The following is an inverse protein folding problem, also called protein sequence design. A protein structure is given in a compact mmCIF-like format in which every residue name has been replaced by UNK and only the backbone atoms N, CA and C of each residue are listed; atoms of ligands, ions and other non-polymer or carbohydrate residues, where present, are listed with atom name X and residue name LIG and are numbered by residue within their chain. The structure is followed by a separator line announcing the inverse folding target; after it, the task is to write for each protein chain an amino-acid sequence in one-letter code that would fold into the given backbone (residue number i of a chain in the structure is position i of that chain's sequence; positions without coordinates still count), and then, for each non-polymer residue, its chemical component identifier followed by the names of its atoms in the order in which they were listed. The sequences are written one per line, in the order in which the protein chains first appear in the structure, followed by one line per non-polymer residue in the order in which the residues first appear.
data_IF_025436379665
#
_entry.id   IF_025436379665
#
_cell.length_a   1.000
_cell.length_b   1.000
_cell.length_c   1.000
_cell.angle_alpha   90.00
_cell.angle_beta   90.00
_cell.angle_gamma   90.00
#
_symmetry.space_group_name_H-M   'P 1'
#
loop_
_entity.id
_entity.type
_entity.pdbx_description
1 polymer ?
#
# COMPACT_ATOMS: atom_id res chain seq x y z
N UNK A 1 1.45 10.09 9.04
CA UNK A 1 1.79 9.19 8.04
C UNK A 1 1.41 9.44 6.89
N UNK A 2 1.60 8.73 5.63
CA UNK A 2 1.21 8.60 4.00
C UNK A 2 0.45 7.53 3.49
N UNK A 3 -0.61 7.37 3.34
CA UNK A 3 -1.42 5.99 2.48
C UNK A 3 -1.78 6.35 1.39
N UNK A 4 -0.74 5.61 0.22
CA UNK A 4 -0.90 5.68 -1.33
C UNK A 4 -1.90 5.51 -2.40
N UNK A 5 -2.62 4.51 -1.82
CA UNK A 5 -3.71 3.68 -3.17
C UNK A 5 -4.32 3.22 -1.74
N UNK A 6 -5.27 4.36 -1.35
CA UNK A 6 -5.81 4.22 0.07
C UNK A 6 -7.53 3.88 0.17
N UNK A 7 -7.91 3.93 -1.06
CA UNK A 7 -9.64 3.27 -1.22
C UNK A 7 -9.69 1.87 -1.06
N UNK A 8 -10.95 0.95 -0.32
CA UNK A 8 -11.80 2.31 0.21
C UNK A 8 -11.57 3.10 1.71
N UNK A 9 -10.41 3.07 2.50
CA UNK A 9 -10.03 3.85 3.08
C UNK A 9 -9.62 2.91 4.91
N UNK A 10 -9.91 1.66 4.87
CA UNK A 10 -9.80 0.41 5.83
C UNK A 10 -8.39 1.13 6.55
N UNK A 11 -7.37 0.92 5.98
CA UNK A 11 -5.71 1.03 6.37
C UNK A 11 -5.88 2.25 6.97
N UNK A 12 -6.10 3.80 5.80
CA UNK A 12 -6.32 4.99 6.50
C UNK A 12 -6.91 5.50 7.40
N UNK A 13 -7.62 4.52 8.12
CA UNK A 13 -9.20 4.64 9.54
C UNK A 13 -7.61 4.36 10.25
N UNK A 14 -7.56 3.09 10.51
CA UNK A 14 -6.61 2.37 11.06
C UNK A 14 -5.44 2.78 11.36
N UNK A 15 -4.67 3.52 10.76
CA UNK A 15 -3.72 4.48 10.54
C UNK A 15 -3.62 5.91 10.90
N UNK A 16 -4.84 6.44 11.30
CA UNK A 16 -5.55 7.36 11.84
C UNK A 16 -5.58 6.96 13.55
N UNK A 17 -6.54 6.23 13.98
CA UNK A 17 -6.45 5.95 15.46
C UNK A 17 -4.70 5.41 15.89
N UNK A 18 -4.06 5.03 14.95
CA UNK A 18 -3.19 4.83 15.95
C UNK A 18 -1.73 6.06 15.72
N UNK A 19 -2.46 7.10 14.95
CA UNK A 19 -1.47 8.35 14.56
C UNK A 19 -1.82 8.90 15.89
N UNK A 20 -3.24 8.88 16.99
CA UNK A 20 -3.97 9.46 17.36
C UNK A 20 -4.22 11.17 17.33
N UNK A 21 -4.81 11.70 18.52
CA UNK A 21 -5.27 13.19 17.97
C UNK A 21 -3.84 13.88 17.62
N UNK A 22 -2.75 13.73 17.50
CA UNK A 22 -1.59 14.43 17.72
C UNK A 22 -1.02 14.25 16.13
N UNK A 23 -1.10 13.08 15.66
CA UNK A 23 -0.58 13.09 14.23
C UNK A 23 -1.52 13.21 12.79
N UNK A 24 -1.17 13.03 11.97
CA UNK A 24 -1.64 13.24 10.82
C UNK A 24 -1.53 12.10 9.95
N UNK A 25 -2.34 11.98 8.96
CA UNK A 25 -2.75 10.63 7.88
C UNK A 25 -3.00 11.55 6.52
N UNK A 26 -2.30 11.79 5.65
CA UNK A 26 -1.94 12.24 4.14
C UNK A 26 -2.80 10.77 3.38
N UNK A 27 -4.30 10.71 3.07
CA UNK A 27 -4.64 9.75 2.18
C UNK A 27 -4.81 9.79 0.46
N UNK A 28 -4.10 8.72 -0.28
CA UNK A 28 -4.17 9.36 -1.64
C UNK A 28 -4.83 8.55 -1.84
N UNK A 29 -5.11 8.71 -3.33
CA UNK A 29 -5.96 7.20 -4.08
C UNK A 29 -6.29 8.08 -5.98
N UNK A 30 -5.85 7.21 -6.49
CA UNK A 30 -5.84 8.08 -8.54
C UNK A 30 -7.35 8.26 -8.62
N UNK A 31 -8.15 8.42 -8.32
CA UNK A 31 -9.67 9.01 -8.83
C UNK A 31 -10.38 9.85 -7.63
N UNK A 32 -11.66 10.60 -8.23
CA UNK A 32 -12.58 11.14 -7.64
C UNK A 32 -13.66 10.06 -6.69
N UNK A 33 -14.02 9.13 -7.41
CA UNK A 33 -14.97 8.26 -7.12
C UNK A 33 -13.82 6.87 -5.87
N UNK A 34 -12.76 6.88 -5.83
CA UNK A 34 -11.78 6.55 -4.90
C UNK A 34 -11.62 7.03 -4.07
N UNK A 35 -11.65 8.48 -3.68
CA UNK A 35 -11.48 9.29 -2.86
C UNK A 35 -12.75 9.91 -2.17
N UNK A 36 -13.81 9.74 -2.22
CA UNK A 36 -15.30 9.76 -2.17
C UNK A 36 -15.29 8.81 -1.28
N UNK A 37 -15.31 7.19 -1.68
CA UNK A 37 -15.46 6.20 -1.07
C UNK A 37 -14.74 6.27 0.51
N UNK A 38 -13.46 6.87 0.45
CA UNK A 38 -12.29 7.26 1.56
C UNK A 38 -13.08 7.98 2.66
N UNK A 39 -13.45 9.36 1.82
CA UNK A 39 -14.23 10.55 2.70
C UNK A 39 -15.99 9.89 3.56
N UNK A 40 -16.31 9.09 2.68
CA UNK A 40 -17.40 8.37 3.51
C UNK A 40 -17.12 7.22 4.60
N UNK A 41 -16.25 6.77 4.21
CA UNK A 41 -15.91 5.91 5.64
C UNK A 41 -15.06 6.51 6.64
N UNK A 42 -14.27 7.38 6.50
CA UNK A 42 -14.25 8.35 7.45
C UNK A 42 -14.79 9.19 8.27
N UNK A 43 -16.30 9.63 7.38
CA UNK A 43 -17.01 10.16 7.97
C UNK A 43 -17.77 9.36 8.91
N UNK A 44 -18.25 8.10 8.60
CA UNK A 44 -18.66 7.11 8.97
C UNK A 44 -17.94 7.03 10.60
N UNK A 45 -16.63 6.88 10.51
CA UNK A 45 -15.41 6.32 11.76
C UNK A 45 -15.30 7.54 12.09
N UNK A 46 -15.76 9.03 11.87
CA UNK A 46 -15.44 10.47 12.68
C UNK A 46 -14.18 10.68 12.88
N UNK A 47 -13.13 9.98 12.29
CA UNK A 47 -11.62 10.51 11.86
C UNK A 47 -11.76 12.26 11.11
N UNK A 48 -10.88 12.88 12.16
CA UNK A 48 -10.24 14.30 12.26
C UNK A 48 -9.38 14.69 11.54
N UNK A 49 -8.28 13.51 12.09
CA UNK A 49 -6.50 13.70 11.61
C UNK A 49 -6.49 13.51 10.25
N UNK A 50 -7.16 12.80 9.32
CA UNK A 50 -6.73 12.64 7.92
C UNK A 50 -7.40 13.99 6.85
N UNK A 51 -6.17 14.23 5.94
CA UNK A 51 -6.38 14.76 4.67
C UNK A 51 -6.63 13.39 3.80
N UNK A 52 -7.67 14.11 2.81
CA UNK A 52 -7.73 13.62 1.25
C UNK A 52 -7.55 14.16 0.35
N UNK A 53 -6.88 13.59 -0.41
CA UNK A 53 -6.11 13.90 -1.93
C UNK A 53 -6.38 12.76 -3.17
N UNK A 54 -6.69 13.66 -4.10
CA UNK A 54 -6.82 12.90 -5.46
C UNK A 54 -5.27 13.45 -6.18
N UNK A 55 -4.64 11.33 -5.87
CA UNK A 55 -3.62 12.06 -6.43
C UNK A 55 -3.21 10.45 -7.00
N UNK A 56 -2.07 10.48 -8.16
CA UNK A 56 -1.31 9.49 -8.99
C UNK A 56 -0.42 8.73 -8.36
N UNK A 57 -0.33 7.87 -7.62
CA UNK A 57 0.82 7.37 -6.73
C UNK A 57 1.90 6.94 -7.38
N UNK A 58 1.81 6.82 -8.98
CA UNK A 58 2.99 6.53 -10.24
C UNK A 58 3.91 8.05 -10.37
N UNK A 59 3.23 9.10 -9.84
CA UNK A 59 3.66 10.39 -10.10
C UNK A 59 4.64 10.83 -8.87
N UNK A 60 5.99 11.63 -8.63
CA UNK A 60 6.43 11.64 -7.75
C UNK A 60 6.04 13.42 -7.18
N UNK A 61 5.87 13.00 -6.26
CA UNK A 61 5.09 14.56 -5.03
C UNK A 61 6.98 15.07 -4.36
N UNK A 62 7.69 15.98 -4.95
CA UNK A 62 8.98 16.74 -4.42
C UNK A 62 8.79 17.65 -3.29
N UNK A 63 7.49 17.97 -2.80
CA UNK A 63 7.09 18.61 -1.77
C UNK A 63 6.41 17.73 -1.09
N UNK A 64 6.48 16.88 -0.69
CA UNK A 64 6.34 15.17 0.23
C UNK A 64 7.67 14.68 0.76
N UNK A 65 8.87 14.92 -0.10
CA UNK A 65 10.00 14.46 0.24
C UNK A 65 10.39 14.39 1.52
N UNK A 66 10.30 12.67 2.21
CA UNK A 66 11.15 12.55 3.77
C UNK A 66 10.11 13.90 4.70
N UNK A 67 9.00 13.31 4.32
CA UNK A 67 7.53 13.86 5.13
C UNK A 67 7.04 13.27 5.85
N UNK A 68 6.66 11.92 5.73
CA UNK A 68 6.17 10.74 6.67
C UNK A 68 7.49 9.81 7.44
N UNK A 69 7.00 9.66 8.38
CA UNK A 69 7.57 8.16 9.70
C UNK A 69 6.80 7.09 8.95
N UNK A 70 5.67 7.36 8.39
CA UNK A 70 5.24 5.92 8.06
C UNK A 70 4.84 6.22 6.35
N UNK A 71 5.17 5.56 5.64
CA UNK A 71 4.46 5.08 3.91
C UNK A 71 3.93 3.68 4.62
N UNK A 72 2.34 3.99 3.61
CA UNK A 72 1.17 2.98 3.41
C UNK A 72 1.56 2.71 1.85
N UNK A 73 1.94 1.67 1.20
CA UNK A 73 1.97 1.65 -0.18
C UNK A 73 0.83 0.00 0.06
N UNK A 74 -0.55 -0.40 -0.12
CA UNK A 74 -1.15 -1.53 -0.33
C UNK A 74 -1.76 -1.07 -1.70
N UNK A 75 -0.66 -1.34 -2.80
CA UNK A 75 -0.60 -1.06 -3.95
C UNK A 75 -1.90 -2.12 -4.94
N UNK A 76 -2.36 -1.66 -5.85
CA UNK A 76 -2.93 -2.57 -6.86
C UNK A 76 -2.13 -3.87 -7.02
N UNK A 77 -2.67 -5.14 -7.21
CA UNK A 77 -2.21 -6.36 -7.04
C UNK A 77 -3.30 -7.30 -8.16
N UNK A 78 -2.44 -7.99 -8.50
CA UNK A 78 -3.73 -9.61 -8.95
C UNK A 78 -5.22 -9.82 -8.37
N UNK A 79 -4.77 -9.44 -7.28
CA UNK A 79 -5.57 -10.08 -6.00
C UNK A 79 -6.41 -11.47 -6.02
N UNK A 80 -5.12 -12.81 -6.14
CA UNK A 80 -5.22 -14.07 -6.37
C UNK A 80 -5.40 -14.38 -5.02
N UNK A 81 -5.11 -14.00 -3.77
CA UNK A 81 -5.22 -14.17 -2.69
C UNK A 81 -7.33 -13.94 -2.27
N UNK A 82 -7.51 -13.34 -2.89
CA UNK A 82 -9.37 -13.18 -2.56
C UNK A 82 -9.93 -13.79 -3.71
N UNK A 83 -9.67 -14.50 -3.87
CA UNK A 83 -10.08 -15.18 -5.27
C UNK A 83 -11.48 -16.28 -4.78
N UNK A 84 -11.19 -16.23 -3.26
CA UNK A 84 -12.89 -17.07 -2.53
C UNK A 84 -13.98 -16.10 -2.62
N UNK A 85 -13.74 -14.40 -2.50
CA UNK A 85 -14.77 -13.65 -2.82
C UNK A 85 -15.21 -13.16 -3.75
N UNK A 86 -14.03 -13.19 -4.99
CA UNK A 86 -13.82 -12.54 -6.12
C UNK A 86 -13.43 -13.79 -7.15
N UNK A 87 -14.47 -14.22 -7.33
CA UNK A 87 -14.24 -15.53 -8.07
C UNK A 87 -13.65 -15.50 -9.80
N UNK A 88 -14.07 -13.99 -10.09
CA UNK A 88 -13.83 -13.27 -11.68
C UNK A 88 -12.33 -13.32 -11.65
N UNK A 89 -11.88 -12.94 -10.31
CA UNK A 89 -10.04 -13.02 -11.05
C UNK A 89 -9.12 -14.12 -11.76
N UNK A 90 -9.97 -15.11 -11.42
CA UNK A 90 -8.79 -16.08 -12.00
C UNK A 90 -9.04 -16.27 -13.81
N UNK A 91 -9.87 -15.36 -14.35
CA UNK A 91 -10.46 -15.28 -15.70
C UNK A 91 -9.57 -14.73 -16.02
N UNK A 92 -9.05 -13.35 -15.30
CA UNK A 92 -8.36 -12.32 -16.11
C UNK A 92 -6.92 -11.96 -15.75
N UNK A 93 -6.30 -13.11 -14.76
CA UNK A 93 -5.23 -13.27 -14.66
C UNK A 93 -4.27 -13.92 -15.71
N UNK A 94 -3.48 -13.17 -16.62
CA UNK A 94 -2.70 -14.01 -17.67
C UNK A 94 -1.57 -13.66 -17.43
N UNK A 95 -0.30 -14.15 -17.67
CA UNK A 95 1.05 -13.91 -17.71
C UNK A 95 1.48 -12.17 -18.18
N UNK A 96 1.01 -11.60 -19.06
CA UNK A 96 0.89 -10.64 -19.26
C UNK A 96 0.25 -9.31 -18.22
N UNK A 97 -0.93 -10.03 -17.68
CA UNK A 97 -1.34 -8.97 -16.66
C UNK A 97 -0.44 -8.72 -15.55
N UNK A 98 0.43 -10.35 -15.09
CA UNK A 98 0.72 -10.08 -13.94
C UNK A 98 2.14 -9.61 -14.34
N UNK A 99 2.58 -9.50 -15.59
CA UNK A 99 3.77 -8.41 -15.97
C UNK A 99 3.75 -7.22 -15.92
N UNK A 100 2.80 -6.79 -16.17
CA UNK A 100 1.82 -5.18 -16.12
C UNK A 100 1.48 -4.89 -14.75
N UNK A 101 0.96 -5.38 -14.28
CA UNK A 101 0.80 -5.06 -12.62
C UNK A 101 2.14 -4.91 -12.13
N UNK A 102 3.16 -5.77 -12.42
CA UNK A 102 3.94 -5.70 -11.07
C UNK A 102 4.99 -4.76 -12.07
N UNK A 103 5.02 -3.91 -12.82
CA UNK A 103 5.89 -2.71 -13.98
C UNK A 103 4.68 -1.69 -13.23
N UNK A 104 3.81 -1.75 -12.72
CA UNK A 104 2.94 -0.62 -12.16
C UNK A 104 3.36 -0.54 -10.43
N UNK A 105 3.07 -1.56 -9.84
CA UNK A 105 4.26 -1.30 -8.43
C UNK A 105 5.56 -1.10 -8.52
N UNK A 106 6.36 -1.56 -9.28
CA UNK A 106 7.72 -0.64 -9.05
C UNK A 106 7.64 0.77 -9.71
N UNK A 107 6.71 1.25 -10.51
CA UNK A 107 6.60 2.66 -10.30
C UNK A 107 6.22 3.61 -9.28
N UNK A 108 5.27 3.06 -8.54
CA UNK A 108 4.41 3.36 -7.24
C UNK A 108 5.56 3.83 -6.46
N UNK A 109 6.28 2.59 -6.00
CA UNK A 109 7.50 2.22 -5.41
C UNK A 109 8.55 3.43 -5.82
N UNK A 110 8.83 3.47 -6.61
CA UNK A 110 9.86 4.61 -7.28
C UNK A 110 9.85 5.92 -6.82
N UNK A 111 8.05 6.07 -7.28
CA UNK A 111 7.83 7.96 -6.86
C UNK A 111 7.56 8.39 -5.59
N UNK A 112 7.35 6.84 -4.69
CA UNK A 112 6.62 7.13 -2.98
C UNK A 112 7.65 6.49 -2.45
N UNK A 113 9.05 6.27 -2.62
CA UNK A 113 9.89 5.73 -1.52
C UNK A 113 10.33 6.84 -0.32
N UNK A 114 10.93 7.83 -1.32
CA UNK A 114 11.19 8.96 -1.20
C UNK A 114 10.73 9.48 -0.24
N UNK A 115 9.11 9.38 0.35
CA UNK A 115 8.06 10.64 1.12
C UNK A 115 8.58 9.78 2.56
N UNK A 116 9.18 8.12 2.59
CA UNK A 116 9.69 7.65 3.95
C UNK A 116 10.83 8.91 4.61
N UNK A 117 10.67 9.46 5.72
CA UNK A 117 11.94 10.17 6.50
C UNK A 117 12.87 9.16 6.82
N UNK A 118 14.36 9.44 6.66
CA UNK A 118 15.53 8.43 7.18
C UNK A 118 15.37 8.05 8.61
N UNK A 119 14.82 6.71 8.58
CA UNK A 119 14.65 5.74 10.12
C UNK A 119 13.50 5.50 10.14
N UNK A 120 12.18 6.32 8.98
CA UNK A 120 10.53 5.79 9.15
C UNK A 120 10.66 4.23 7.83
N UNK A 121 9.61 4.00 8.23
CA UNK A 121 8.61 2.81 7.55
C UNK A 121 8.00 2.95 6.34
N UNK A 122 8.33 1.89 5.75
CA UNK A 122 7.93 1.25 4.56
C UNK A 122 6.97 0.38 4.48
N UNK A 123 5.67 0.50 4.73
CA UNK A 123 4.42 -0.83 4.90
C UNK A 123 4.26 -1.28 3.37
N UNK A 124 4.97 -1.99 2.46
CA UNK A 124 4.28 -2.33 1.42
C UNK A 124 3.20 -3.68 1.87
N UNK A 125 2.06 -3.97 1.02
CA UNK A 125 0.95 -4.82 0.90
C UNK A 125 0.46 -5.20 0.17
N UNK A 126 -0.16 -6.25 -0.52
CA UNK A 126 -1.01 -7.05 -1.47
C UNK A 126 -1.85 -7.71 -1.16
N UNK A 127 -2.78 -8.02 -1.53
CA UNK A 127 -4.29 -9.56 -1.43
C UNK A 127 -3.85 -10.26 -2.53
N UNK A 128 -2.72 -10.41 -2.74
CA UNK A 128 -2.02 -11.40 -3.14
C UNK A 128 -1.59 -12.75 -2.71
N UNK A 129 -1.05 -13.69 -3.50
CA UNK A 129 -0.31 -14.91 -3.24
C UNK A 129 0.74 -14.96 -4.30
N UNK A 130 1.20 -14.01 -4.96
CA UNK A 130 2.32 -13.92 -6.12
C UNK A 130 3.35 -13.41 -5.47
N UNK A 131 4.47 -14.40 -5.77
CA UNK A 131 5.84 -14.30 -5.56
C UNK A 131 6.28 -13.12 -5.71
N UNK A 132 6.03 -12.77 -7.04
CA UNK A 132 6.50 -11.75 -7.97
C UNK A 132 6.16 -10.69 -7.40
N UNK A 133 4.79 -10.31 -6.94
CA UNK A 133 4.57 -9.27 -6.28
C UNK A 133 4.44 -8.96 -4.88
N UNK A 134 5.04 -10.09 -4.19
CA UNK A 134 5.33 -10.01 -2.63
C UNK A 134 6.23 -10.32 -2.35
N UNK A 135 7.26 -10.98 -2.04
CA UNK A 135 8.23 -11.08 -1.60
C UNK A 135 9.74 -10.54 -2.83
N UNK A 136 9.56 -11.28 -3.87
CA UNK A 136 10.45 -10.69 -4.90
C UNK A 136 10.33 -9.08 -4.89
N UNK A 137 9.23 -8.41 -4.89
CA UNK A 137 8.94 -7.29 -4.42
C UNK A 137 9.98 -6.51 -3.72
N UNK A 138 9.67 -7.00 -2.12
CA UNK A 138 10.31 -6.70 -1.24
C UNK A 138 11.53 -6.23 -1.25
N UNK A 139 12.10 -7.78 -1.84
CA UNK A 139 13.49 -7.78 -2.00
C UNK A 139 14.28 -6.80 -3.26
N UNK A 140 13.45 -6.48 -4.03
CA UNK A 140 14.01 -5.75 -5.26
C UNK A 140 13.75 -4.12 -4.62
N UNK A 141 12.67 -3.48 -3.84
CA UNK A 141 12.96 -2.55 -3.16
C UNK A 141 14.59 -2.20 -1.84
N UNK A 142 14.18 -3.69 -1.26
CA UNK A 142 16.14 -3.34 -0.77
C UNK A 142 17.32 -2.96 -1.41
N UNK A 143 17.03 -3.68 -2.76
CA UNK A 143 18.24 -4.13 -3.59
C UNK A 143 18.39 -2.51 -3.99
N UNK A 144 17.36 -1.76 -4.78
CA UNK A 144 17.17 -0.76 -5.05
C UNK A 144 17.23 0.50 -4.48
N UNK A 145 16.44 0.76 -3.49
CA UNK A 145 16.67 1.78 -2.69
C UNK A 145 17.03 1.86 -1.14
N UNK A 146 17.79 2.34 -0.29
CA UNK A 146 18.20 3.00 0.92
C UNK A 146 17.07 1.96 2.29
N UNK A 147 16.57 1.14 1.97
CA UNK A 147 15.83 0.31 2.94
C UNK A 147 16.39 -0.90 3.38
N UNK A 148 15.98 -1.63 4.79
CA UNK A 148 16.05 -3.07 5.14
C UNK A 148 15.07 -3.66 5.37
N UNK A 149 14.90 -4.80 5.19
CA UNK A 149 13.23 -5.54 5.50
C UNK A 149 13.51 -6.06 6.95
N UNK A 150 12.39 -5.52 7.69
CA UNK A 150 12.51 -5.82 9.25
C UNK A 150 11.36 -7.38 9.17
N UNK A 151 10.38 -7.41 8.43
CA UNK A 151 9.54 -7.89 9.42
C UNK A 151 8.74 -8.25 7.25
N UNK A 152 8.36 -9.52 7.11
CA UNK A 152 7.33 -10.27 6.03
C UNK A 152 6.90 -11.35 6.49
N UNK A 153 5.33 -11.18 6.08
CA UNK A 153 4.59 -12.33 6.21
C UNK A 153 3.51 -12.55 4.91
N UNK A 154 3.73 -13.68 4.34
CA UNK A 154 2.79 -14.23 3.58
C UNK A 154 1.42 -14.83 4.06
N UNK A 155 0.32 -14.61 4.23
CA UNK A 155 -0.75 -15.30 4.82
C UNK A 155 -1.39 -15.93 3.40
N UNK A 156 -1.65 -17.43 3.57
CA UNK A 156 -2.48 -18.26 2.88
C UNK A 156 -4.15 -18.63 2.90
N UNK A 157 -5.30 -18.60 2.03
CA UNK A 157 -5.95 -19.19 2.27
C UNK A 157 -6.22 -21.19 2.64
N UNK A 158 -6.47 -21.01 3.87
CA UNK A 158 -6.90 -22.59 4.03
C UNK A 158 -5.78 -22.75 4.87
N UNK A 159 -4.52 -21.67 5.11
CA UNK A 159 -3.37 -22.62 6.07
C UNK A 159 -3.59 -21.21 7.20
N UNK A 160 -3.70 -20.01 7.03
CA UNK A 160 -3.96 -19.63 7.68
C UNK A 160 -5.60 -18.66 7.94
N UNK A 161 -6.45 -18.46 9.13
CA UNK A 161 -7.88 -18.27 9.08
C UNK A 161 -8.63 -17.32 8.05
N UNK A 162 -8.02 -16.64 6.99
CA UNK A 162 -7.76 -15.37 6.36
C UNK A 162 -7.86 -15.76 5.14
N UNK A 163 -8.12 -14.52 4.21
CA UNK A 163 -7.47 -14.42 2.64
C UNK A 163 -5.98 -14.16 2.38
N UNK A 164 -5.81 -14.83 1.57
CA UNK A 164 -4.61 -14.62 0.89
C UNK A 164 -3.90 -12.82 0.74
N UNK A 165 -2.94 -12.94 1.65
CA UNK A 165 -2.80 -11.47 1.83
C UNK A 165 -1.09 -11.31 1.78
N UNK A 166 -0.24 -10.21 1.78
CA UNK A 166 1.07 -10.15 2.15
C UNK A 166 1.28 -8.88 2.59
N UNK A 167 2.51 -8.72 3.85
CA UNK A 167 3.15 -7.19 3.91
C UNK A 167 4.82 -7.79 4.23
N UNK A 168 5.79 -6.57 3.92
CA UNK A 168 6.60 -6.61 4.07
C UNK A 168 6.51 -4.45 5.02
N UNK A 169 7.42 -4.95 5.95
CA UNK A 169 7.72 -4.07 7.05
C UNK A 169 9.42 -3.41 6.09
N UNK A 170 9.34 -2.33 5.93
CA UNK A 170 11.18 -1.77 5.52
C UNK A 170 11.74 -0.48 6.13
N UNK A 171 12.65 -0.88 6.95
CA UNK A 171 13.23 0.23 7.53
C UNK A 171 13.92 1.66 6.51
N UNK A 172 13.64 2.68 6.66
CA UNK A 172 14.69 3.41 5.24
C UNK A 172 15.89 3.48 6.41
N UNK A 173 17.59 2.93 5.91
CA UNK A 173 18.66 3.41 6.18
C UNK A 173 18.25 5.04 6.36
N UNK A 174 19.42 5.26 7.59
CA UNK A 174 19.56 6.78 8.16
C UNK A 174 20.88 7.04 7.30
#
# INVERSE_FOLDING_TARGET
VMDLCAAPGGKTILASEFAGDDGHVLSRDVSEYKTDLIRENLDRMQCKNVEVQIYDATVHDTAKEESADVVLMDVPCSGLGVMGKKRDIKYHVTPESLQSITELQKKIVEAGWQYVKPGGVLLYSTCTIHSRENSQMAAWICEHFPFVLEEERQLLPGTDETDGFYFARLRRKV
#
